data_IF_494222918706
#
_entry.id   IF_494222918706
#
_cell.length_a   1.000
_cell.length_b   1.000
_cell.length_c   1.000
_cell.angle_alpha   90.00
_cell.angle_beta   90.00
_cell.angle_gamma   90.00
#
_symmetry.space_group_name_H-M   'P 1'
#
loop_
_entity.id
_entity.type
_entity.pdbx_description
1 polymer ?
#
# COMPACT_ATOMS: atom_id res chain seq x y z
N UNK A 1 7.40 -8.38 -53.85
CA UNK A 1 8.85 -9.11 -53.71
C UNK A 1 8.57 -8.52 -51.94
N UNK A 2 8.17 -9.26 -51.34
CA UNK A 2 8.02 -9.68 -49.74
C UNK A 2 9.29 -9.66 -49.10
N UNK A 3 10.19 -8.84 -48.62
CA UNK A 3 11.51 -8.59 -48.03
C UNK A 3 11.23 -9.22 -46.88
N UNK A 4 10.92 -10.12 -46.10
CA UNK A 4 10.92 -10.82 -44.71
C UNK A 4 12.89 -10.17 -44.44
N UNK A 5 12.14 -8.84 -43.73
CA UNK A 5 13.32 -8.55 -43.02
C UNK A 5 13.58 -9.67 -41.44
N UNK A 6 14.48 -10.35 -41.59
CA UNK A 6 15.30 -10.81 -40.28
C UNK A 6 16.06 -10.17 -39.37
N UNK A 7 15.00 -10.14 -38.46
CA UNK A 7 15.33 -9.21 -37.32
C UNK A 7 16.79 -10.10 -36.38
N UNK A 8 17.55 -9.03 -37.76
CA UNK A 8 19.23 -9.99 -36.56
C UNK A 8 19.24 -10.32 -35.63
N UNK A 9 19.58 -11.47 -35.25
CA UNK A 9 19.52 -11.42 -33.50
C UNK A 9 20.58 -10.78 -32.37
N UNK A 10 20.41 -9.80 -31.57
CA UNK A 10 21.44 -9.46 -30.93
C UNK A 10 22.75 -9.78 -30.54
N UNK A 11 23.85 -9.32 -30.55
CA UNK A 11 24.92 -10.25 -29.55
C UNK A 11 24.59 -10.68 -28.74
N UNK A 12 25.09 -11.94 -28.14
CA UNK A 12 25.32 -12.51 -26.75
C UNK A 12 25.58 -11.73 -25.98
N UNK A 13 26.18 -10.49 -25.39
CA UNK A 13 26.62 -9.40 -24.56
C UNK A 13 24.77 -8.79 -24.10
N UNK A 14 24.19 -8.58 -25.06
CA UNK A 14 23.21 -8.08 -25.11
C UNK A 14 21.95 -8.87 -24.86
N UNK A 15 22.30 -10.04 -25.05
CA UNK A 15 21.12 -11.05 -24.54
C UNK A 15 21.20 -11.17 -22.93
N UNK A 16 22.60 -11.58 -22.82
CA UNK A 16 23.15 -11.94 -21.25
C UNK A 16 22.53 -10.46 -20.71
N UNK A 17 21.99 -9.34 -20.36
CA UNK A 17 21.48 -8.42 -19.74
C UNK A 17 20.18 -8.39 -19.51
N UNK A 18 19.51 -9.58 -20.32
CA UNK A 18 18.05 -9.66 -19.88
C UNK A 18 18.42 -11.09 -18.99
N UNK A 19 19.23 -11.87 -18.99
CA UNK A 19 19.36 -12.57 -17.84
C UNK A 19 19.41 -12.63 -16.78
N UNK A 20 20.52 -11.50 -16.46
CA UNK A 20 20.50 -10.28 -15.26
C UNK A 20 19.73 -9.28 -15.02
N UNK A 21 18.41 -8.96 -16.03
CA UNK A 21 17.58 -8.26 -15.47
C UNK A 21 16.43 -9.36 -14.30
N UNK A 22 16.97 -10.42 -14.47
CA UNK A 22 16.20 -11.45 -14.11
C UNK A 22 16.40 -12.06 -12.91
N UNK A 23 17.65 -11.54 -12.53
CA UNK A 23 18.42 -11.96 -11.38
C UNK A 23 17.54 -11.65 -10.02
N UNK A 24 17.84 -12.19 -9.05
CA UNK A 24 17.37 -12.40 -7.60
C UNK A 24 17.42 -10.72 -6.43
N UNK A 25 18.69 -10.66 -7.37
CA UNK A 25 19.57 -9.01 -6.72
C UNK A 25 19.03 -8.46 -7.15
N UNK A 26 18.75 -7.06 -6.23
CA UNK A 26 18.30 -6.20 -6.68
C UNK A 26 19.55 -4.87 -7.10
N UNK A 27 20.47 -5.06 -6.66
CA UNK A 27 21.66 -4.21 -7.17
C UNK A 27 22.02 -4.66 -8.35
N UNK A 28 22.02 -6.02 -8.74
CA UNK A 28 22.51 -6.50 -10.28
C UNK A 28 21.37 -6.39 -11.29
N UNK A 29 19.98 -6.41 -10.99
CA UNK A 29 18.94 -5.79 -11.78
C UNK A 29 19.31 -4.41 -12.41
N UNK A 30 19.85 -3.61 -11.53
CA UNK A 30 19.79 -2.29 -11.71
C UNK A 30 20.96 -1.79 -12.37
N UNK A 31 21.72 -2.57 -12.34
CA UNK A 31 23.23 -2.53 -12.75
C UNK A 31 23.23 -2.78 -14.33
N UNK A 32 22.34 -4.12 -14.76
CA UNK A 32 22.12 -5.13 -15.97
C UNK A 32 20.91 -3.74 -16.97
N UNK A 33 20.31 -3.28 -16.23
CA UNK A 33 19.02 -1.85 -16.52
C UNK A 33 20.09 -0.95 -16.77
N UNK A 34 20.94 -0.27 -16.31
CA UNK A 34 22.33 0.74 -17.19
C UNK A 34 22.90 0.60 -17.69
N UNK A 35 23.53 -0.54 -17.82
CA UNK A 35 24.18 -1.55 -18.93
C UNK A 35 23.50 -1.21 -19.82
N UNK A 36 22.03 -2.26 -20.06
CA UNK A 36 21.64 -2.22 -21.32
C UNK A 36 21.38 -1.22 -21.88
N UNK A 37 21.17 0.38 -21.25
CA UNK A 37 20.41 1.57 -22.01
C UNK A 37 21.63 2.28 -22.32
N UNK A 38 22.93 2.27 -21.82
CA UNK A 38 24.10 2.56 -22.17
C UNK A 38 24.82 2.10 -22.94
N UNK A 39 24.21 0.65 -23.82
CA UNK A 39 24.71 -0.10 -25.00
C UNK A 39 24.81 0.83 -26.17
N UNK A 40 25.99 0.73 -26.86
CA UNK A 40 25.83 1.30 -28.17
C UNK A 40 24.81 0.03 -29.30
N UNK A 41 24.40 -0.95 -29.09
CA UNK A 41 23.35 -1.63 -29.80
C UNK A 41 22.08 -1.22 -29.46
N UNK A 42 21.69 -0.63 -28.86
CA UNK A 42 20.51 -0.10 -28.25
C UNK A 42 19.80 1.25 -29.60
N UNK A 43 21.24 1.67 -29.77
CA UNK A 43 21.13 3.40 -30.35
C UNK A 43 20.02 3.29 -31.69
N UNK A 44 19.86 2.03 -32.52
CA UNK A 44 19.06 2.01 -33.83
C UNK A 44 19.01 0.06 -33.83
N UNK A 45 20.09 -0.22 -34.09
CA UNK A 45 19.52 -1.44 -34.54
C UNK A 45 18.98 -2.70 -34.27
N UNK A 46 18.37 -3.02 -32.51
CA UNK A 46 18.45 -3.81 -31.88
C UNK A 46 17.03 -3.29 -31.49
N UNK A 47 16.72 -2.15 -31.36
CA UNK A 47 15.67 -1.18 -30.64
C UNK A 47 14.66 -1.89 -30.46
N UNK A 48 13.86 -2.33 -31.52
CA UNK A 48 12.53 -3.14 -31.58
C UNK A 48 12.84 -4.34 -30.81
N UNK A 49 13.56 -5.20 -31.02
CA UNK A 49 14.03 -6.55 -30.02
C UNK A 49 13.91 -6.15 -29.05
N UNK A 50 15.06 -5.07 -28.42
CA UNK A 50 15.25 -4.97 -26.98
C UNK A 50 13.64 -4.61 -26.06
N UNK A 51 12.74 -3.74 -27.07
CA UNK A 51 11.56 -3.47 -26.44
C UNK A 51 10.43 -4.60 -26.50
N UNK A 52 10.47 -5.05 -27.15
CA UNK A 52 10.00 -6.81 -27.09
C UNK A 52 10.50 -7.58 -26.59
N UNK A 53 11.04 -7.67 -26.04
CA UNK A 53 11.94 -8.25 -25.39
C UNK A 53 11.67 -8.07 -23.38
N UNK A 54 11.34 -6.45 -23.30
CA UNK A 54 11.11 -5.71 -22.41
C UNK A 54 9.85 -6.50 -21.60
N UNK A 55 8.58 -5.76 -22.89
CA UNK A 55 7.65 -5.94 -22.95
C UNK A 55 6.93 -7.22 -22.12
N UNK A 56 7.32 -8.29 -22.91
CA UNK A 56 7.40 -9.58 -22.89
C UNK A 56 7.83 -10.30 -21.31
N UNK A 57 9.11 -9.48 -20.80
CA UNK A 57 9.68 -10.18 -19.61
C UNK A 57 8.57 -9.59 -18.50
N UNK A 58 8.02 -8.40 -18.49
CA UNK A 58 6.72 -8.59 -17.45
C UNK A 58 5.46 -9.91 -17.68
N UNK A 59 5.45 -10.01 -18.17
CA UNK A 59 4.53 -11.17 -18.56
C UNK A 59 5.06 -12.17 -17.15
N UNK A 60 6.40 -12.70 -17.17
CA UNK A 60 6.64 -13.53 -16.55
C UNK A 60 6.07 -14.15 -15.16
N UNK A 61 6.32 -15.28 -14.50
CA UNK A 61 5.96 -16.00 -13.29
C UNK A 61 6.75 -15.52 -12.17
N UNK A 62 7.78 -14.77 -12.28
CA UNK A 62 8.83 -14.76 -11.09
C UNK A 62 8.52 -12.97 -11.04
N UNK A 63 8.59 -12.82 -9.88
CA UNK A 63 7.90 -11.26 -9.54
C UNK A 63 9.67 -10.59 -9.39
N UNK A 64 10.78 -10.97 -9.35
CA UNK A 64 12.13 -10.37 -8.99
C UNK A 64 12.12 -9.76 -10.31
N UNK A 65 12.19 -10.49 -11.52
CA UNK A 65 11.88 -10.82 -12.67
C UNK A 65 11.60 -9.17 -13.16
N UNK A 66 10.12 -9.29 -13.33
CA UNK A 66 9.17 -8.37 -13.71
C UNK A 66 9.57 -6.21 -13.05
N UNK A 67 10.14 -6.46 -11.69
CA UNK A 67 10.88 -5.74 -11.06
C UNK A 67 12.22 -4.78 -12.23
N UNK A 68 13.09 -6.16 -12.73
CA UNK A 68 14.07 -5.47 -13.54
C UNK A 68 13.47 -5.00 -14.84
N UNK A 69 12.65 -5.97 -15.26
CA UNK A 69 12.05 -5.60 -17.01
C UNK A 69 11.48 -4.25 -16.47
N UNK A 70 11.04 -3.82 -15.65
CA UNK A 70 10.03 -2.65 -15.42
C UNK A 70 10.97 -1.23 -15.61
N UNK A 71 11.37 -1.28 -14.35
CA UNK A 71 12.49 -0.57 -14.50
C UNK A 71 13.61 0.13 -15.79
N UNK A 72 14.12 -1.57 -16.57
CA UNK A 72 14.62 -1.14 -17.86
C UNK A 72 14.02 -0.55 -18.80
N UNK A 73 12.52 -1.08 -18.83
CA UNK A 73 11.10 -0.54 -19.90
C UNK A 73 11.36 1.03 -19.41
N UNK A 74 11.23 1.41 -17.92
CA UNK A 74 11.00 3.34 -17.94
C UNK A 74 12.22 3.77 -18.19
N UNK A 75 13.26 3.39 -18.67
CA UNK A 75 14.29 4.28 -18.63
C UNK A 75 14.54 4.19 -20.03
N UNK A 76 14.45 2.81 -20.94
CA UNK A 76 13.92 2.79 -22.21
C UNK A 76 13.30 3.30 -22.58
N UNK A 77 12.02 3.35 -22.59
CA UNK A 77 11.09 4.73 -23.07
C UNK A 77 11.76 5.94 -22.96
N UNK A 78 12.01 6.59 -21.43
CA UNK A 78 12.43 8.13 -21.65
C UNK A 78 13.94 8.35 -22.71
N UNK A 79 15.07 7.04 -22.67
CA UNK A 79 16.18 7.40 -23.57
C UNK A 79 15.59 7.49 -25.35
N UNK A 80 14.44 6.71 -25.26
CA UNK A 80 14.33 6.72 -26.69
C UNK A 80 12.54 7.25 -27.11
N UNK A 81 11.66 8.68 -26.65
CA UNK A 81 10.68 9.45 -26.56
C UNK A 81 10.40 8.90 -28.00
N UNK A 82 10.61 9.45 -29.27
CA UNK A 82 10.30 9.08 -30.33
C UNK A 82 10.23 7.88 -31.18
N UNK A 83 10.54 6.77 -30.20
CA UNK A 83 10.15 5.84 -30.85
C UNK A 83 9.18 4.90 -30.99
N UNK A 84 8.21 5.76 -30.27
CA UNK A 84 6.49 5.09 -30.37
C UNK A 84 5.26 6.10 -29.87
N UNK A 85 4.30 6.62 -30.08
CA UNK A 85 3.77 7.03 -29.58
C UNK A 85 2.57 5.95 -29.06
N UNK A 86 1.98 6.94 -28.09
CA UNK A 86 1.05 5.93 -26.98
C UNK A 86 0.25 4.67 -27.35
N UNK A 87 -0.70 4.74 -28.85
CA UNK A 87 -1.08 3.75 -28.98
C UNK A 87 -0.47 2.69 -29.76
N UNK A 88 0.09 2.98 -30.34
CA UNK A 88 1.62 1.74 -30.78
C UNK A 88 2.03 0.98 -29.78
N UNK A 89 2.33 1.87 -28.42
CA UNK A 89 2.69 1.43 -27.02
C UNK A 89 1.58 0.35 -26.64
N UNK A 90 0.93 0.63 -26.83
CA UNK A 90 -0.10 0.24 -26.18
C UNK A 90 -0.60 -1.08 -26.62
N UNK A 91 -0.74 -0.84 -28.70
CA UNK A 91 -1.39 -2.28 -29.04
C UNK A 91 0.34 -3.24 -29.10
N UNK A 92 1.41 -2.88 -29.19
CA UNK A 92 2.02 -3.62 -28.81
C UNK A 92 1.81 -4.41 -27.23
N UNK A 93 2.29 -3.85 -26.28
CA UNK A 93 1.43 -4.30 -25.18
C UNK A 93 0.73 -5.32 -24.89
N UNK A 94 -0.75 -4.89 -25.93
CA UNK A 94 -1.59 -5.90 -25.86
C UNK A 94 -0.95 -7.44 -27.11
N UNK A 95 -0.24 -6.97 -27.93
CA UNK A 95 0.18 -8.04 -29.14
C UNK A 95 1.23 -9.15 -27.81
N UNK A 96 1.66 -8.16 -27.18
CA UNK A 96 3.17 -9.36 -26.44
C UNK A 96 2.42 -9.81 -25.05
N UNK A 97 1.32 -9.29 -24.92
CA UNK A 97 0.87 -9.49 -23.07
C UNK A 97 -0.87 -9.72 -23.31
N UNK A 98 -1.20 -10.77 -24.06
CA UNK A 98 -2.53 -10.95 -23.97
C UNK A 98 -3.47 -11.44 -23.03
N UNK A 99 -4.83 -10.91 -22.47
CA UNK A 99 -5.48 -11.54 -21.76
C UNK A 99 -6.32 -12.89 -21.99
N UNK A 100 -6.64 -13.41 -23.16
CA UNK A 100 -7.63 -13.96 -23.93
C UNK A 100 -6.72 -15.51 -24.01
N UNK A 101 -4.91 -15.47 -23.22
CA UNK A 101 -4.45 -16.89 -22.96
C UNK A 101 -4.80 -17.46 -21.97
N UNK A 102 -4.18 -18.88 -21.87
CA UNK A 102 -4.65 -20.03 -20.36
C UNK A 102 -4.71 -18.82 -19.02
N UNK A 103 -5.67 -19.56 -18.33
CA UNK A 103 -6.37 -19.21 -17.00
C UNK A 103 -4.55 -18.57 -16.25
N UNK A 104 -3.69 -18.91 -16.29
CA UNK A 104 -2.22 -19.16 -15.49
C UNK A 104 -1.90 -17.92 -16.40
N UNK A 105 -1.82 -18.09 -17.66
CA UNK A 105 -0.63 -16.85 -18.41
C UNK A 105 -1.67 -16.08 -18.65
N UNK A 106 -2.64 -15.40 -18.43
CA UNK A 106 -3.91 -14.22 -18.73
C UNK A 106 -3.09 -13.37 -17.08
N UNK A 107 -2.90 -14.20 -16.00
CA UNK A 107 -2.87 -13.44 -14.87
C UNK A 107 -1.44 -12.59 -14.89
N UNK A 108 -0.56 -13.41 -15.35
CA UNK A 108 1.16 -12.90 -15.45
C UNK A 108 1.30 -11.86 -16.75
N UNK A 109 0.22 -11.35 -17.82
CA UNK A 109 0.06 -11.15 -18.63
C UNK A 109 -0.68 -9.78 -17.98
N UNK A 110 -1.70 -10.23 -17.63
CA UNK A 110 -2.35 -8.53 -16.69
C UNK A 110 -1.42 -8.11 -15.86
N UNK A 111 -1.14 -8.49 -14.96
CA UNK A 111 0.12 -7.77 -14.13
C UNK A 111 1.24 -7.60 -14.89
N UNK A 112 1.77 -7.95 -15.99
CA UNK A 112 2.91 -7.39 -17.00
C UNK A 112 2.02 -6.18 -17.70
N UNK A 113 0.52 -6.29 -18.41
CA UNK A 113 -0.09 -5.34 -19.10
C UNK A 113 -0.09 -3.77 -17.76
N UNK A 114 0.06 -3.96 -16.66
CA UNK A 114 -0.41 -2.71 -15.61
C UNK A 114 0.92 -2.68 -15.34
N UNK A 115 2.33 -3.41 -15.04
CA UNK A 115 3.45 -2.67 -15.04
C UNK A 115 4.39 -1.90 -16.29
N UNK A 116 3.57 -2.32 -17.44
CA UNK A 116 3.86 -1.49 -19.04
C UNK A 116 3.32 0.02 -19.04
N UNK A 117 2.27 -0.42 -18.13
CA UNK A 117 1.63 1.77 -17.66
C UNK A 117 2.05 1.78 -17.11
N UNK A 118 2.81 1.28 -16.00
CA UNK A 118 2.62 2.16 -14.73
C UNK A 118 4.83 2.52 -15.28
N UNK A 119 5.74 1.67 -16.24
CA UNK A 119 6.71 2.35 -16.49
C UNK A 119 6.26 3.25 -17.84
N UNK A 120 5.34 3.78 -18.14
CA UNK A 120 5.20 4.66 -19.02
C UNK A 120 4.21 5.81 -18.19
N UNK A 121 4.41 5.44 -17.12
CA UNK A 121 3.85 6.63 -16.15
C UNK A 121 4.57 6.85 -15.44
N UNK A 122 6.13 6.18 -15.38
CA UNK A 122 6.99 6.95 -14.96
C UNK A 122 8.28 7.29 -15.53
N UNK A 123 7.62 7.44 -17.24
CA UNK A 123 8.43 8.26 -18.31
C UNK A 123 8.44 9.19 -18.15
N UNK A 124 8.93 10.18 -18.63
CA UNK A 124 8.39 11.22 -19.54
C UNK A 124 8.31 11.30 -21.06
N UNK A 125 8.68 10.39 -21.54
CA UNK A 125 7.93 10.08 -22.99
C UNK A 125 6.69 10.05 -23.14
N UNK A 126 5.40 9.95 -22.54
CA UNK A 126 4.07 10.00 -23.08
C UNK A 126 3.19 11.04 -21.92
N UNK A 127 3.89 11.99 -21.27
CA UNK A 127 3.06 13.14 -20.49
C UNK A 127 2.46 13.83 -21.06
N UNK A 128 2.29 13.81 -22.71
CA UNK A 128 1.33 14.90 -22.63
C UNK A 128 0.12 13.66 -23.09
N UNK A 129 0.07 13.12 -23.02
CA UNK A 129 -0.50 11.42 -23.87
C UNK A 129 -0.86 10.60 -22.90
N UNK A 130 -1.04 11.27 -21.65
CA UNK A 130 -1.33 10.10 -19.81
C UNK A 130 -2.73 9.72 -19.82
N UNK A 131 -3.74 10.89 -20.57
CA UNK A 131 -5.21 10.58 -21.04
C UNK A 131 -5.40 8.85 -21.18
N UNK A 132 -4.75 8.74 -22.32
CA UNK A 132 -4.82 7.40 -23.15
C UNK A 132 -4.42 6.20 -22.03
N UNK A 133 -3.56 6.50 -21.43
CA UNK A 133 -2.54 5.29 -20.06
C UNK A 133 -3.98 5.42 -19.40
N UNK A 134 -4.28 6.28 -18.33
CA UNK A 134 -5.15 6.11 -17.71
C UNK A 134 -6.76 5.83 -18.36
N UNK A 135 -7.36 5.80 -19.75
CA UNK A 135 -8.59 5.06 -20.34
C UNK A 135 -7.74 3.32 -20.10
N UNK A 136 -6.38 2.82 -20.53
CA UNK A 136 -5.92 1.98 -20.22
C UNK A 136 -6.31 0.96 -19.04
N UNK A 137 -5.70 1.71 -17.75
CA UNK A 137 -5.65 1.11 -17.36
C UNK A 137 -6.87 1.11 -16.11
N UNK A 138 -8.03 2.03 -15.84
CA UNK A 138 -9.17 2.16 -15.88
C UNK A 138 -9.98 1.09 -16.64
N UNK A 139 -9.64 0.62 -17.91
CA UNK A 139 -10.12 -0.90 -18.42
C UNK A 139 -9.92 -2.12 -17.55
N UNK A 140 -8.32 -1.97 -17.18
CA UNK A 140 -7.88 -3.32 -16.10
C UNK A 140 -8.63 -3.62 -14.94
N UNK A 141 -9.56 -2.71 -14.21
CA UNK A 141 -10.44 -2.33 -13.35
C UNK A 141 -11.67 -3.63 -13.18
N UNK A 142 -11.90 -3.66 -14.20
CA UNK A 142 -13.29 -4.39 -14.98
C UNK A 142 -12.30 -5.79 -15.66
N UNK A 143 -11.10 -5.86 -15.97
CA UNK A 143 -10.41 -6.90 -16.41
C UNK A 143 -9.99 -8.35 -15.71
N UNK A 144 -9.37 -7.48 -14.80
CA UNK A 144 -8.35 -7.77 -13.81
C UNK A 144 -9.16 -7.58 -12.32
N UNK A 145 -9.82 -7.78 -11.40
CA UNK A 145 -10.51 -6.80 -10.13
C UNK A 145 -9.38 -7.95 -9.21
N UNK A 146 -8.50 -8.59 -9.02
CA UNK A 146 -7.39 -8.82 -8.28
C UNK A 146 -6.14 -7.39 -8.22
N UNK A 147 -6.11 -6.82 -9.35
CA UNK A 147 -5.17 -5.43 -9.42
C UNK A 147 -5.79 -4.14 -9.21
N UNK A 148 -7.17 -4.47 -9.06
CA UNK A 148 -7.61 -3.07 -8.18
C UNK A 148 -6.93 -2.06 -7.89
N UNK A 149 -6.56 -2.35 -6.57
CA UNK A 149 -5.65 -1.59 -5.47
C UNK A 149 -4.56 -1.02 -6.31
N UNK A 150 -3.89 -1.23 -7.09
CA UNK A 150 -2.59 -0.88 -7.33
C UNK A 150 -2.79 -0.29 -8.38
N UNK A 151 -3.99 -0.65 -9.32
CA UNK A 151 -4.19 -0.07 -10.17
C UNK A 151 -4.86 1.75 -10.28
N UNK A 152 -5.52 1.69 -9.24
CA UNK A 152 -6.07 2.86 -8.62
C UNK A 152 -4.69 3.75 -8.04
N UNK A 153 -4.19 3.17 -7.03
CA UNK A 153 -2.87 3.60 -6.17
C UNK A 153 -1.70 4.18 -7.69
N UNK A 154 -1.70 3.83 -8.80
CA UNK A 154 -0.88 3.96 -10.20
C UNK A 154 -1.67 5.18 -10.65
N UNK A 155 -2.75 5.41 -10.55
CA UNK A 155 -3.68 6.40 -11.04
C UNK A 155 -3.67 7.56 -10.61
N UNK A 156 -3.44 7.26 -9.07
CA UNK A 156 -3.87 8.36 -7.84
C UNK A 156 -1.94 8.98 -8.15
N UNK A 157 -0.84 8.31 -8.37
CA UNK A 157 0.04 9.01 -8.01
C UNK A 157 0.52 9.20 -9.22
N UNK A 158 -0.02 9.08 -9.97
CA UNK A 158 -0.18 9.66 -11.70
C UNK A 158 -0.71 11.22 -11.64
N UNK A 159 -1.57 10.89 -11.10
CA UNK A 159 -2.42 12.62 -10.61
C UNK A 159 -1.85 13.44 -10.10
N UNK A 160 -1.40 12.86 -8.50
CA UNK A 160 -0.68 13.76 -7.61
C UNK A 160 0.53 14.42 -8.00
N UNK A 161 1.48 14.37 -9.51
CA UNK A 161 2.42 14.70 -9.98
C UNK A 161 1.61 15.92 -11.08
N UNK A 162 0.89 16.00 -11.51
CA UNK A 162 -0.15 17.11 -12.46
C UNK A 162 -0.56 18.01 -11.77
N UNK A 163 -0.32 19.36 -12.17
CA UNK A 163 -1.23 20.43 -11.67
C UNK A 163 -2.98 20.48 -11.96
N UNK A 164 -3.37 21.19 -11.39
CA UNK A 164 -5.03 20.96 -11.36
C UNK A 164 -5.52 21.29 -13.15
N UNK A 165 -4.63 21.98 -14.08
CA UNK A 165 -5.45 22.34 -15.08
C UNK A 165 -5.04 21.14 -15.72
N UNK A 166 -4.40 20.09 -15.75
CA UNK A 166 -3.92 19.11 -16.71
C UNK A 166 -3.91 18.05 -16.08
N UNK A 167 -4.89 17.68 -14.81
CA UNK A 167 -5.46 16.50 -13.70
C UNK A 167 -6.68 16.89 -14.74
N UNK A 168 -7.33 18.00 -15.05
CA UNK A 168 -8.58 18.20 -15.39
C UNK A 168 -8.87 17.70 -16.63
N UNK A 169 -7.48 18.20 -17.73
CA UNK A 169 -7.87 17.90 -18.77
C UNK A 169 -7.60 16.18 -19.63
N UNK A 170 -6.44 15.64 -18.45
CA UNK A 170 -5.86 14.36 -18.95
C UNK A 170 -6.50 13.34 -18.02
N UNK A 171 -7.00 13.25 -16.80
CA UNK A 171 -7.05 12.53 -16.01
C UNK A 171 -8.67 12.28 -15.50
N UNK A 172 -9.15 13.66 -14.98
CA UNK A 172 -10.50 13.61 -14.69
C UNK A 172 -11.64 12.83 -15.70
N UNK A 173 -11.44 13.28 -16.73
CA UNK A 173 -12.54 12.60 -17.61
C UNK A 173 -12.27 10.92 -17.78
N UNK A 174 -10.99 10.42 -17.29
CA UNK A 174 -10.83 8.77 -17.43
C UNK A 174 -12.06 7.97 -16.34
N UNK A 175 -11.43 8.93 -15.00
CA UNK A 175 -12.12 8.25 -13.30
C UNK A 175 -13.22 8.59 -13.32
N UNK A 176 -14.37 10.09 -14.15
CA UNK A 176 -14.70 10.79 -13.60
C UNK A 176 -16.47 10.22 -13.38
N UNK A 177 -16.58 8.62 -14.17
CA UNK A 177 -17.59 7.82 -13.66
C UNK A 177 -17.58 6.87 -12.37
N UNK A 178 -15.92 6.65 -11.85
CA UNK A 178 -15.52 6.01 -11.14
C UNK A 178 -16.32 7.48 -9.54
N UNK A 179 -15.91 8.00 -9.44
CA UNK A 179 -16.24 9.49 -8.82
C UNK A 179 -16.96 9.80 -8.23
N UNK A 180 -17.82 10.26 -9.43
CA UNK A 180 -19.32 11.33 -9.62
C UNK A 180 -20.50 10.87 -8.54
N UNK A 181 -20.12 9.31 -8.05
CA UNK A 181 -21.40 8.59 -7.48
C UNK A 181 -21.50 8.95 -5.82
N UNK A 182 -22.41 9.50 -5.35
CA UNK A 182 -22.87 9.45 -3.77
C UNK A 182 -22.04 8.36 -2.88
N UNK A 183 -21.39 8.68 -1.90
CA UNK A 183 -20.55 7.86 -1.07
C UNK A 183 -21.75 6.37 -0.65
N UNK A 184 -22.68 6.52 -0.98
CA UNK A 184 -23.62 5.51 -0.68
C UNK A 184 -23.81 4.62 -1.47
N UNK A 185 -23.05 4.88 -2.59
CA UNK A 185 -23.29 3.68 -3.48
C UNK A 185 -22.29 3.93 -4.39
N UNK A 186 -21.04 4.50 -4.34
CA UNK A 186 -19.65 4.46 -4.90
C UNK A 186 -19.45 3.37 -4.76
N UNK A 187 -18.30 2.88 -5.71
CA UNK A 187 -17.44 1.84 -5.69
C UNK A 187 -16.25 1.86 -4.99
N UNK A 188 -15.43 0.90 -4.80
CA UNK A 188 -14.45 1.01 -4.05
C UNK A 188 -13.47 2.02 -4.32
N UNK A 189 -13.19 1.44 -5.94
CA UNK A 189 -12.51 2.09 -6.31
C UNK A 189 -12.36 3.59 -6.85
N UNK A 190 -13.43 4.04 -6.83
CA UNK A 190 -14.23 5.55 -6.55
C UNK A 190 -13.89 5.88 -5.12
N UNK A 191 -14.28 5.33 -4.20
CA UNK A 191 -13.86 5.47 -3.15
C UNK A 191 -12.18 5.82 -2.29
N UNK A 192 -11.75 4.86 -2.98
CA UNK A 192 -10.13 5.47 -2.95
C UNK A 192 -9.64 6.14 -3.96
N UNK A 193 -10.03 6.16 -4.84
CA UNK A 193 -9.97 7.24 -5.60
C UNK A 193 -9.83 8.83 -5.31
N UNK A 194 -11.62 9.03 -4.41
CA UNK A 194 -11.93 10.34 -3.80
C UNK A 194 -10.49 10.25 -2.48
N UNK A 195 -10.54 9.30 -1.60
CA UNK A 195 -9.43 9.47 -0.72
C UNK A 195 -8.26 10.50 -0.93
N UNK A 196 -7.41 9.59 -1.91
CA UNK A 196 -6.16 9.94 -2.59
C UNK A 196 -6.17 11.36 -3.24
N UNK A 197 -7.18 11.75 -3.59
CA UNK A 197 -7.23 12.98 -4.42
C UNK A 197 -7.95 14.33 -3.63
N UNK A 198 -8.60 14.20 -3.19
CA UNK A 198 -9.65 14.64 -2.25
C UNK A 198 -8.60 15.84 -1.69
N UNK A 199 -7.22 15.35 -1.00
CA UNK A 199 -6.46 16.94 -0.27
C UNK A 199 -5.81 17.06 -1.72
N UNK A 200 -5.40 16.54 -2.76
CA UNK A 200 -5.17 17.57 -4.40
C UNK A 200 -5.44 18.45 -4.59
N UNK A 201 -6.72 18.09 -5.09
CA UNK A 201 -7.41 18.74 -6.12
C UNK A 201 -9.31 18.78 -5.32
N UNK A 202 -9.03 19.45 -4.47
CA UNK A 202 -10.44 19.44 -3.68
C UNK A 202 -11.60 20.36 -4.01
N UNK A 203 -11.32 21.64 -4.72
CA UNK A 203 -12.20 22.33 -5.67
C UNK A 203 -12.32 21.66 -6.87
N UNK A 204 -11.75 21.35 -7.50
CA UNK A 204 -12.36 20.19 -8.49
C UNK A 204 -13.09 19.20 -8.56
N UNK A 205 -12.48 18.35 -7.52
CA UNK A 205 -13.01 17.10 -7.20
C UNK A 205 -14.94 17.84 -6.56
N UNK A 206 -15.24 18.60 -5.70
CA UNK A 206 -16.11 19.58 -5.07
C UNK A 206 -17.15 19.58 -6.89
N UNK A 207 -16.69 19.96 -7.47
CA UNK A 207 -17.63 19.64 -8.47
C UNK A 207 -18.20 18.71 -9.18
N UNK A 208 -17.67 17.70 -8.87
CA UNK A 208 -17.78 16.31 -9.17
C UNK A 208 -18.61 15.78 -8.31
N UNK A 209 -17.87 15.24 -7.00
CA UNK A 209 -19.17 14.88 -5.94
C UNK A 209 -18.64 15.48 -4.82
N UNK A 210 -20.16 15.71 -4.39
CA UNK A 210 -20.93 16.42 -3.32
C UNK A 210 -20.42 16.06 -1.60
N UNK A 211 -19.55 14.62 -1.65
CA UNK A 211 -18.55 14.40 -0.31
C UNK A 211 -17.43 15.16 -0.54
N UNK A 212 -17.71 15.82 -1.42
CA UNK A 212 -16.22 17.02 -1.17
C UNK A 212 -16.56 18.37 -1.11
N UNK A 213 -15.54 18.88 -0.16
CA UNK A 213 -15.36 20.45 0.32
C UNK A 213 -14.50 20.82 0.01
N UNK A 214 -14.04 22.09 -0.17
CA UNK A 214 -12.64 22.92 0.03
C UNK A 214 -11.68 22.19 0.50
N UNK A 215 -12.22 21.39 1.64
CA UNK A 215 -11.27 20.79 3.03
C UNK A 215 -11.01 19.49 2.83
N UNK A 216 -11.46 18.74 1.40
CA UNK A 216 -11.39 17.63 1.15
C UNK A 216 -12.47 16.79 1.45
N UNK A 217 -12.33 15.02 1.43
CA UNK A 217 -13.50 14.72 1.11
C UNK A 217 -13.91 14.43 3.09
N UNK A 218 -15.21 14.61 2.67
CA UNK A 218 -15.89 14.57 3.87
C UNK A 218 -17.01 12.93 4.28
N UNK A 219 -16.17 11.88 5.41
CA UNK A 219 -17.23 10.57 5.45
C UNK A 219 -18.11 11.08 6.80
N UNK A 220 -19.52 11.26 6.58
CA UNK A 220 -20.45 11.34 7.27
C UNK A 220 -20.84 10.15 7.72
N UNK A 221 -21.46 10.01 9.52
CA UNK A 221 -21.71 8.53 9.93
C UNK A 221 -22.54 7.86 8.70
N UNK A 222 -23.75 8.21 8.23
CA UNK A 222 -24.81 7.45 7.11
C UNK A 222 -23.61 6.90 6.08
N UNK A 223 -22.66 7.51 5.86
CA UNK A 223 -21.62 6.59 4.67
C UNK A 223 -20.95 5.58 5.52
N UNK A 224 -20.87 5.57 6.77
CA UNK A 224 -20.26 4.09 7.19
C UNK A 224 -20.40 2.52 7.27
N UNK A 225 -21.96 1.99 7.28
CA UNK A 225 -22.01 0.73 6.50
C UNK A 225 -21.91 0.40 5.28
N UNK A 226 -22.26 1.73 4.66
CA UNK A 226 -21.50 1.10 3.01
C UNK A 226 -20.36 1.16 2.92
N UNK A 227 -19.52 2.15 3.38
CA UNK A 227 -18.17 1.67 3.28
C UNK A 227 -17.16 0.51 3.85
N UNK A 228 -17.82 0.03 5.33
CA UNK A 228 -17.82 -1.06 5.75
C UNK A 228 -18.06 -2.37 4.90
N UNK A 229 -19.37 -2.63 3.79
CA UNK A 229 -19.85 -3.17 3.16
C UNK A 229 -18.58 -3.07 2.15
N UNK A 230 -17.93 -2.07 1.69
CA UNK A 230 -17.16 -2.10 0.96
C UNK A 230 -15.73 -3.14 0.82
N UNK A 231 -15.02 -2.37 2.08
CA UNK A 231 -14.23 -3.09 3.00
C UNK A 231 -14.57 -5.04 2.84
N UNK A 232 -15.98 -4.89 2.74
CA UNK A 232 -15.65 -6.76 3.04
C UNK A 232 -16.28 -7.47 1.42
N UNK A 233 -16.30 -6.74 0.85
CA UNK A 233 -15.73 -7.01 -0.67
C UNK A 233 -14.94 -7.27 -1.46
N UNK A 234 -14.18 -6.12 -0.62
CA UNK A 234 -12.81 -6.00 -1.08
C UNK A 234 -11.18 -7.50 -0.95
N UNK A 235 -10.26 -7.44 -1.71
CA UNK A 235 -9.77 -8.69 -1.52
C UNK A 235 -9.03 -8.51 -0.47
N UNK A 236 -9.01 -9.48 0.39
CA UNK A 236 -8.43 -9.52 1.60
C UNK A 236 -7.00 -9.15 2.03
N UNK A 237 -6.19 -9.30 0.86
CA UNK A 237 -4.82 -9.02 0.65
C UNK A 237 -4.78 -7.21 0.48
N UNK A 238 -6.06 -6.56 0.27
CA UNK A 238 -5.77 -5.40 0.41
C UNK A 238 -6.78 -4.38 1.33
N UNK A 239 -7.32 -5.05 2.21
CA UNK A 239 -8.63 -4.61 3.08
C UNK A 239 -7.73 -3.40 4.12
N UNK A 240 -6.49 -4.17 4.56
CA UNK A 240 -5.64 -3.11 5.81
C UNK A 240 -4.84 -2.01 4.93
N UNK A 241 -4.88 -1.94 3.70
CA UNK A 241 -4.25 -0.83 3.33
C UNK A 241 -5.68 0.28 2.81
N UNK A 242 -6.57 -0.38 2.66
CA UNK A 242 -8.26 0.65 2.48
C UNK A 242 -8.22 1.16 4.04
N UNK A 243 -8.46 0.18 5.26
CA UNK A 243 -8.24 1.00 6.51
C UNK A 243 -7.00 2.13 6.63
N UNK A 244 -6.21 1.76 6.66
CA UNK A 244 -5.00 2.81 6.80
C UNK A 244 -5.29 4.30 6.06
N UNK A 245 -5.68 3.68 4.54
CA UNK A 245 -5.88 5.63 3.62
C UNK A 245 -7.16 6.21 4.32
N UNK A 246 -8.49 5.31 5.05
CA UNK A 246 -9.74 6.02 5.16
C UNK A 246 -8.96 6.69 6.91
N UNK A 247 -8.08 5.87 7.87
CA UNK A 247 -7.74 6.67 8.48
C UNK A 247 -7.06 7.58 8.74
N UNK A 248 -5.68 7.42 7.25
CA UNK A 248 -4.86 8.66 7.25
C UNK A 248 -5.92 10.16 7.12
N UNK A 249 -7.26 10.07 5.90
CA UNK A 249 -8.00 10.84 5.99
C UNK A 249 -8.39 11.27 7.06
N UNK A 250 -9.05 10.66 7.74
CA UNK A 250 -9.13 10.97 9.63
C UNK A 250 -8.30 11.24 9.64
N UNK A 251 -6.70 11.51 10.38
CA UNK A 251 -5.93 12.27 11.05
C UNK A 251 -6.08 13.50 10.22
N UNK A 252 -6.13 13.69 8.93
CA UNK A 252 -6.17 15.08 8.44
C UNK A 252 -7.27 16.21 8.17
N UNK A 253 -8.12 15.79 8.65
CA UNK A 253 -9.54 16.27 8.22
C UNK A 253 -9.80 16.03 10.35
N UNK A 254 -9.24 15.74 11.41
CA UNK A 254 -9.46 15.87 12.70
C UNK A 254 -10.79 15.14 12.80
N UNK A 255 -10.95 13.59 12.31
CA UNK A 255 -12.13 12.59 12.30
C UNK A 255 -11.11 11.25 12.76
N UNK A 256 -10.13 11.39 13.07
CA UNK A 256 -9.00 10.15 13.06
C UNK A 256 -10.44 9.27 14.23
N UNK A 257 -10.68 9.44 15.54
CA UNK A 257 -11.17 8.69 16.15
C UNK A 257 -12.44 8.17 16.05
N UNK A 258 -13.50 9.45 14.91
CA UNK A 258 -14.70 9.04 14.36
C UNK A 258 -14.71 7.97 13.47
N UNK A 259 -13.73 7.99 12.65
CA UNK A 259 -13.33 7.09 11.70
C UNK A 259 -12.66 5.48 11.97
N UNK A 260 -11.99 5.68 12.87
CA UNK A 260 -11.44 4.50 13.72
C UNK A 260 -12.63 3.82 14.25
N UNK A 261 -13.57 4.27 15.30
CA UNK A 261 -14.66 3.84 15.75
C UNK A 261 -16.15 3.16 14.80
N UNK A 262 -16.10 4.44 14.31
CA UNK A 262 -17.46 4.61 13.37
C UNK A 262 -17.26 3.26 11.98
N UNK A 263 -16.02 2.32 11.50
CA UNK A 263 -15.92 2.14 10.08
C UNK A 263 -14.74 0.77 10.82
N UNK A 264 -13.50 1.44 11.10
CA UNK A 264 -12.56 0.51 10.94
C UNK A 264 -12.31 -0.89 12.24
N UNK A 265 -13.28 -0.44 13.55
CA UNK A 265 -13.36 -1.24 14.26
C UNK A 265 -14.47 -2.05 14.09
N UNK A 266 -15.67 -1.28 13.73
CA UNK A 266 -16.91 -2.30 13.55
C UNK A 266 -16.53 -3.31 12.15
N UNK A 267 -15.70 -2.75 10.85
CA UNK A 267 -15.38 -3.98 10.14
C UNK A 267 -14.37 -4.57 10.60
N UNK A 268 -13.31 -5.23 11.40
CA UNK A 268 -12.39 -5.79 12.09
C UNK A 268 -13.04 -6.83 12.88
N UNK A 269 -14.12 -6.38 14.02
CA UNK A 269 -14.71 -7.15 15.24
C UNK A 269 -15.67 -7.59 14.45
N UNK A 270 -15.89 -7.96 13.17
CA UNK A 270 -17.45 -8.44 12.51
C UNK A 270 -17.14 -10.25 12.59
N UNK A 271 -18.01 -10.53 12.76
CA UNK A 271 -17.57 -11.92 12.41
C UNK A 271 -17.35 -13.04 13.52
N UNK A 272 -16.03 -13.76 13.34
CA UNK A 272 -15.54 -15.22 13.93
C UNK A 272 -14.32 -14.41 14.80
N UNK A 273 -14.41 -14.79 16.13
CA UNK A 273 -13.44 -13.89 16.96
C UNK A 273 -12.06 -14.60 16.69
N UNK A 274 -11.53 -15.42 15.93
CA UNK A 274 -10.15 -15.58 15.53
C UNK A 274 -9.84 -15.00 14.74
N UNK A 275 -10.56 -14.76 13.74
CA UNK A 275 -10.62 -14.32 12.37
C UNK A 275 -10.32 -12.56 12.91
N UNK A 276 -11.30 -12.00 13.79
CA UNK A 276 -11.28 -10.81 14.05
C UNK A 276 -9.92 -10.34 14.86
N UNK A 277 -9.58 -11.05 15.36
CA UNK A 277 -8.43 -10.78 16.35
C UNK A 277 -6.97 -10.55 15.51
N UNK A 278 -6.90 -11.68 14.49
CA UNK A 278 -5.65 -11.71 13.44
C UNK A 278 -6.07 -10.28 12.44
N UNK A 279 -7.27 -10.09 11.94
CA UNK A 279 -7.29 -8.66 11.23
C UNK A 279 -6.80 -7.68 11.85
N UNK A 280 -7.31 -7.76 13.55
CA UNK A 280 -7.26 -6.09 14.40
C UNK A 280 -5.23 -5.96 14.45
N UNK A 281 -4.97 -7.14 14.86
CA UNK A 281 -3.56 -7.14 14.75
C UNK A 281 -2.68 -6.73 13.63
N UNK A 282 -2.87 -7.93 12.91
CA UNK A 282 -2.56 -7.48 11.35
C UNK A 282 -2.84 -5.85 10.83
N UNK A 283 -3.72 -5.25 10.85
CA UNK A 283 -4.10 -3.91 10.95
C UNK A 283 -3.18 -2.74 11.90
N UNK A 284 -3.17 -3.45 12.72
CA UNK A 284 -2.23 -2.02 13.96
C UNK A 284 -1.02 -1.94 13.95
N UNK A 285 -0.34 -3.67 13.33
CA UNK A 285 1.20 -3.75 13.12
C UNK A 285 1.44 -2.65 11.89
N UNK A 286 0.19 -2.66 10.76
CA UNK A 286 0.19 -1.89 9.43
C UNK A 286 0.23 -0.23 9.76
N UNK A 287 -0.58 0.11 11.36
CA UNK A 287 -1.04 1.44 11.53
C UNK A 287 0.50 1.94 12.79
N UNK A 288 0.91 1.10 12.98
CA UNK A 288 1.99 1.57 13.58
C UNK A 288 3.47 2.24 13.08
N UNK A 289 3.45 1.17 11.61
CA UNK A 289 4.79 1.28 10.77
C UNK A 289 4.38 2.65 10.16
N UNK A 290 2.82 3.04 9.87
CA UNK A 290 2.51 4.29 8.93
C UNK A 290 3.18 5.28 9.60
N UNK A 291 4.19 6.01 9.11
CA UNK A 291 4.80 7.15 9.31
C UNK A 291 4.57 8.52 9.21
N UNK A 292 2.84 8.47 8.82
CA UNK A 292 2.06 9.51 8.42
C UNK A 292 1.46 9.77 9.55
N UNK A 293 0.60 8.86 10.60
CA UNK A 293 0.42 8.96 11.64
C UNK A 293 0.93 10.26 12.64
N UNK A 294 0.84 10.89 13.14
CA UNK A 294 1.29 11.81 14.57
C UNK A 294 1.53 11.09 16.06
N UNK A 295 2.32 11.80 16.94
CA UNK A 295 2.01 10.79 18.38
C UNK A 295 0.52 10.85 18.61
N UNK A 296 -0.24 11.99 18.65
CA UNK A 296 -1.84 11.77 19.00
C UNK A 296 -2.30 10.72 18.66
N UNK A 297 -2.40 10.24 17.39
CA UNK A 297 -3.07 9.10 16.35
C UNK A 297 -3.03 7.62 16.68
N UNK A 298 -1.35 7.92 16.99
CA UNK A 298 -0.80 6.57 17.46
C UNK A 298 -0.96 6.20 18.71
N UNK A 299 -1.27 7.29 19.87
CA UNK A 299 -1.73 6.79 21.31
C UNK A 299 -3.11 6.74 21.33
N UNK A 300 -3.94 6.61 20.15
CA UNK A 300 -5.20 6.49 20.06
C UNK A 300 -5.35 5.16 19.68
N UNK A 301 -4.51 4.31 19.31
CA UNK A 301 -4.29 3.29 19.01
C UNK A 301 -3.91 2.15 19.92
N UNK A 302 -3.07 2.89 21.01
CA UNK A 302 -2.90 2.36 22.32
C UNK A 302 -3.92 2.20 22.80
N UNK A 303 -5.50 2.14 22.66
CA UNK A 303 -6.31 2.23 23.42
C UNK A 303 -6.82 0.48 24.73
N UNK A 304 -7.32 0.83 25.62
CA UNK A 304 -7.75 -0.23 26.83
C UNK A 304 -8.02 -1.81 25.78
N UNK A 305 -8.82 -1.42 24.56
CA UNK A 305 -8.72 -2.41 23.58
C UNK A 305 -7.83 -3.42 23.21
N UNK A 306 -6.87 -2.60 22.42
CA UNK A 306 -5.53 -3.17 21.92
C UNK A 306 -4.74 -4.31 23.24
N UNK A 307 -4.55 -3.15 24.00
CA UNK A 307 -4.27 -4.14 25.36
C UNK A 307 -4.84 -5.18 26.06
N UNK A 308 -5.78 -5.53 26.24
CA UNK A 308 -6.36 -6.29 26.72
C UNK A 308 -7.05 -7.73 25.58
N UNK A 309 -6.65 -7.31 24.07
CA UNK A 309 -6.69 -7.87 23.19
C UNK A 309 -5.69 -8.74 23.24
N UNK A 310 -4.01 -8.43 23.12
CA UNK A 310 -2.69 -8.96 23.17
C UNK A 310 -3.27 -9.78 24.42
N UNK A 311 -3.11 -9.53 25.59
CA UNK A 311 -4.01 -10.04 26.50
C UNK A 311 -4.34 -11.08 26.81
N UNK A 312 -5.97 -10.96 26.38
CA UNK A 312 -6.97 -12.25 26.01
C UNK A 312 -6.54 -13.01 25.24
N UNK A 313 -5.44 -12.87 23.81
CA UNK A 313 -5.17 -13.81 22.98
C UNK A 313 -3.90 -14.55 22.45
N UNK A 314 -2.88 -13.85 23.49
CA UNK A 314 -1.35 -14.27 23.81
C UNK A 314 -1.35 -15.38 24.31
N UNK A 315 -0.74 -16.25 23.52
CA UNK A 315 -0.43 -17.69 23.91
C UNK A 315 -1.76 -18.63 24.03
N UNK A 316 -2.95 -18.14 23.43
CA UNK A 316 -4.07 -19.32 23.19
C UNK A 316 -3.46 -20.38 22.90
N UNK A 317 -4.09 -22.10 23.25
CA UNK A 317 -3.66 -22.73 22.77
C UNK A 317 -4.86 -23.58 21.88
N UNK A 318 -5.74 -23.16 21.97
CA UNK A 318 -7.16 -22.97 20.51
C UNK A 318 -6.10 -23.29 19.19
N UNK A 319 -6.70 -24.28 18.43
CA UNK A 319 -6.19 -24.54 17.12
C UNK A 319 -6.88 -23.15 16.42
N UNK A 320 -7.89 -22.74 16.55
CA UNK A 320 -8.31 -21.29 16.34
C UNK A 320 -7.20 -20.03 15.93
N UNK A 321 -6.49 -20.23 16.87
CA UNK A 321 -5.82 -19.14 17.11
C UNK A 321 -4.28 -19.37 16.56
N UNK A 322 -4.02 -20.41 15.78
CA UNK A 322 -2.68 -20.96 15.75
C UNK A 322 -1.94 -19.08 14.53
N UNK A 323 -0.90 -19.13 15.17
CA UNK A 323 -0.58 -18.38 14.39
C UNK A 323 -0.60 -16.81 15.16
N UNK A 324 -1.34 -16.53 15.99
CA UNK A 324 -2.08 -15.23 16.21
C UNK A 324 -0.81 -14.90 17.39
N UNK A 325 0.17 -15.69 17.63
CA UNK A 325 1.01 -14.77 18.53
C UNK A 325 2.37 -14.13 17.65
N UNK A 326 2.14 -14.26 16.55
CA UNK A 326 3.31 -13.91 15.34
C UNK A 326 2.42 -12.61 15.25
N UNK A 327 1.15 -12.40 14.78
CA UNK A 327 0.48 -11.33 14.45
C UNK A 327 0.84 -10.46 15.40
N UNK A 328 0.56 -10.49 17.06
CA UNK A 328 0.63 -9.73 18.40
C UNK A 328 1.93 -9.04 18.04
N UNK A 329 3.01 -10.37 17.94
CA UNK A 329 4.33 -9.74 18.09
C UNK A 329 4.84 -9.07 17.11
N UNK A 330 4.20 -9.19 15.94
CA UNK A 330 4.61 -8.02 14.62
C UNK A 330 4.06 -6.66 15.10
N UNK A 331 3.16 -7.01 15.79
CA UNK A 331 1.95 -5.28 16.30
C UNK A 331 2.59 -4.93 17.00
N UNK A 332 3.53 -5.31 18.75
CA UNK A 332 4.26 -4.84 19.45
C UNK A 332 5.68 -4.42 18.71
N UNK A 333 6.09 -5.14 17.59
CA UNK A 333 7.66 -4.52 17.54
C UNK A 333 7.16 -3.59 16.68
N UNK A 334 6.21 -3.65 15.69
CA UNK A 334 6.20 -2.23 15.15
C UNK A 334 6.15 -0.85 15.95
N UNK A 335 4.93 -1.56 16.94
CA UNK A 335 4.65 -0.10 18.04
C UNK A 335 5.90 0.27 18.76
N UNK A 336 6.72 -0.51 18.99
CA UNK A 336 8.42 -0.24 19.93
C UNK A 336 9.18 0.58 18.59
N UNK A 337 9.36 -0.14 17.62
CA UNK A 337 9.93 1.04 16.73
C UNK A 337 9.69 1.89 16.43
N UNK A 338 8.01 2.26 16.55
CA UNK A 338 6.85 3.62 16.45
C UNK A 338 7.58 4.16 17.44
N UNK A 339 7.61 3.92 18.60
CA UNK A 339 7.98 4.64 19.73
C UNK A 339 9.86 5.24 19.95
N UNK A 340 10.58 4.13 18.96
CA UNK A 340 11.60 4.60 19.61
C UNK A 340 12.07 5.66 18.68
N UNK A 341 11.89 5.75 17.58
CA UNK A 341 11.65 6.56 16.18
C UNK A 341 11.37 7.79 16.15
N UNK A 342 9.96 8.14 17.69
CA UNK A 342 9.81 9.29 17.84
C UNK A 342 9.81 9.82 19.31
N UNK A 343 9.98 10.86 19.40
CA UNK A 343 10.11 11.74 20.50
C UNK A 343 8.69 12.03 21.01
N UNK A 344 8.44 10.48 21.89
CA UNK A 344 7.22 11.02 22.90
C UNK A 344 7.26 11.57 24.30
N UNK A 345 6.41 12.51 24.89
CA UNK A 345 6.76 13.23 25.74
C UNK A 345 6.60 12.00 26.61
N UNK A 346 7.30 12.23 27.66
CA UNK A 346 7.20 11.09 29.17
C UNK A 346 6.04 11.40 29.57
N UNK A 347 5.38 11.98 29.62
CA UNK A 347 4.12 11.96 30.27
C UNK A 347 2.80 10.87 29.32
N UNK A 348 3.05 11.06 27.87
CA UNK A 348 2.06 10.28 27.33
C UNK A 348 2.82 9.06 27.27
N UNK A 349 3.62 8.19 27.47
CA UNK A 349 4.42 7.03 27.62
C UNK A 349 3.60 6.90 28.98
N UNK A 350 3.99 7.58 30.49
CA UNK A 350 2.99 7.20 31.48
C UNK A 350 2.04 6.98 31.58
N UNK A 351 0.96 7.89 31.02
CA UNK A 351 -0.71 7.51 30.89
C UNK A 351 -0.80 6.43 29.87
N UNK A 352 -0.44 5.49 29.01
CA UNK A 352 -0.44 4.95 28.30
C UNK A 352 0.21 3.46 29.45
N UNK A 353 0.96 3.55 30.47
CA UNK A 353 1.43 2.73 31.30
C UNK A 353 0.27 2.35 32.34
N UNK A 354 -0.28 3.82 33.16
CA UNK A 354 -1.46 3.95 33.56
C UNK A 354 -2.38 3.39 33.22
N UNK A 355 -2.78 3.01 31.93
CA UNK A 355 -3.56 3.08 31.37
C UNK A 355 -3.98 0.98 31.42
N UNK A 356 -2.29 0.54 30.88
CA UNK A 356 -2.12 -0.79 31.10
C UNK A 356 -2.56 -1.67 32.04
N UNK A 357 -2.05 -0.61 33.30
CA UNK A 357 -2.31 -0.90 35.03
C UNK A 357 -3.55 -0.79 35.32
N UNK A 358 -4.63 0.11 34.79
CA UNK A 358 -6.00 0.04 35.18
C UNK A 358 -6.74 -0.87 34.80
N UNK A 359 -6.39 -2.03 33.74
CA UNK A 359 -6.87 -3.24 33.12
C UNK A 359 -7.07 -3.97 34.14
N UNK A 360 -7.87 -4.39 34.62
CA UNK A 360 -8.22 -5.25 36.05
C UNK A 360 -8.59 -6.74 35.20
N UNK A 361 -7.83 -7.24 36.25
CA UNK A 361 -7.94 -9.12 36.23
C UNK A 361 -6.91 -9.81 35.19
N UNK A 362 -5.76 -9.16 35.04
CA UNK A 362 -4.30 -8.84 34.14
C UNK A 362 -3.05 -10.11 34.74
N UNK A 363 -2.96 -10.87 34.17
CA UNK A 363 -1.63 -11.97 34.18
C UNK A 363 -0.40 -10.67 34.29
N UNK A 364 0.47 -11.05 35.15
CA UNK A 364 1.41 -10.08 35.88
C UNK A 364 2.20 -10.21 34.70
N UNK A 365 2.31 -11.64 34.03
CA UNK A 365 3.80 -11.75 33.31
C UNK A 365 3.06 -11.03 32.13
N UNK A 366 2.41 -10.93 32.24
CA UNK A 366 2.23 -10.15 30.52
C UNK A 366 1.76 -8.00 30.70
N UNK A 367 1.72 -8.10 32.14
CA UNK A 367 1.94 -6.75 32.20
C UNK A 367 3.28 -6.74 32.52
N UNK A 368 3.98 -7.21 33.66
CA UNK A 368 5.73 -6.87 33.17
C UNK A 368 6.35 -7.35 32.20
N UNK A 369 5.90 -8.48 31.04
CA UNK A 369 6.78 -8.00 29.83
C UNK A 369 6.16 -6.91 28.72
N UNK A 370 5.01 -6.19 28.71
CA UNK A 370 4.74 -4.63 28.26
C UNK A 370 5.25 -4.13 28.58
N UNK A 371 5.19 -3.63 30.32
CA UNK A 371 5.64 -2.53 30.89
C UNK A 371 7.83 -2.86 30.88
N UNK A 372 8.37 -3.85 30.53
CA UNK A 372 9.60 -4.08 30.56
C UNK A 372 10.08 -3.83 29.35
N UNK A 373 8.92 -4.07 28.40
CA UNK A 373 9.03 -3.95 26.59
C UNK A 373 9.77 -2.52 26.55
N UNK A 374 8.47 -1.56 26.69
CA UNK A 374 8.90 -0.16 26.89
C UNK A 374 9.36 0.20 27.63
N UNK A 375 9.96 0.15 28.80
CA UNK A 375 10.84 0.28 29.36
C UNK A 375 12.66 0.27 28.87
N UNK A 376 12.65 -0.69 28.04
CA UNK A 376 13.66 -0.96 27.12
C UNK A 376 13.73 -0.13 26.06
N UNK A 377 12.76 0.59 25.39
CA UNK A 377 12.65 1.28 24.23
C UNK A 377 13.08 3.04 24.92
N UNK A 378 12.49 3.22 26.26
CA UNK A 378 12.59 4.37 26.82
C UNK A 378 14.20 4.58 27.82
N UNK A 379 15.18 4.92 27.20
CA UNK A 379 16.20 5.48 28.21
C UNK A 379 16.12 6.49 29.08
N UNK A 380 15.19 6.46 29.47
CA UNK A 380 14.78 7.80 30.61
C UNK A 380 14.84 7.07 31.80
N UNK A 381 16.29 7.51 32.70
CA UNK A 381 16.42 7.59 33.56
C UNK A 381 15.33 8.23 34.73
N UNK A 382 14.41 8.89 34.31
CA UNK A 382 13.65 9.66 35.18
C UNK A 382 11.69 8.72 35.44
N UNK A 383 11.93 8.04 34.54
CA UNK A 383 10.96 6.85 34.18
C UNK A 383 10.95 5.14 35.25
N UNK A 384 12.22 5.16 35.29
CA UNK A 384 12.78 3.96 36.21
C UNK A 384 11.82 4.06 37.47
N UNK A 385 12.30 5.44 38.17
CA UNK A 385 11.37 5.28 39.64
C UNK A 385 9.78 5.21 39.48
N UNK A 386 8.93 5.63 38.28
CA UNK A 386 7.60 5.61 38.39
C UNK A 386 7.23 4.45 37.98
N UNK A 387 7.84 3.59 36.99
CA UNK A 387 7.24 2.72 36.74
C UNK A 387 7.87 1.31 37.44
N UNK A 388 8.78 1.35 38.33
CA UNK A 388 9.13 0.88 39.27
C UNK A 388 8.14 1.14 40.66
N UNK A 389 7.41 2.22 41.12
CA UNK A 389 6.44 2.81 41.89
C UNK A 389 4.86 2.23 41.21
N UNK A 390 5.24 1.73 39.74
CA UNK A 390 3.57 1.29 39.46
C UNK A 390 3.87 -0.36 39.74
N UNK A 391 4.91 -0.65 39.63
CA UNK A 391 5.19 -2.67 39.68
C UNK A 391 4.91 -3.06 40.98
N UNK A 392 5.65 -1.71 41.87
CA UNK A 392 5.72 -2.31 43.12
C UNK A 392 4.26 -2.12 43.96
N UNK A 393 3.55 -1.32 43.51
CA UNK A 393 1.80 -1.42 44.13
C UNK A 393 0.98 -2.11 43.38
N UNK A 394 1.84 -2.92 42.23
CA UNK A 394 0.74 -4.32 41.93
C UNK A 394 1.34 -5.62 42.49
N UNK A 395 1.86 -5.80 42.93
CA UNK A 395 2.69 -6.64 43.72
C UNK A 395 2.13 -6.98 45.19
N UNK A 396 1.09 -7.78 45.37
CA UNK A 396 0.81 -7.84 46.65
C UNK A 396 2.28 -8.83 47.25
N UNK A 397 2.82 -8.20 48.66
CA UNK A 397 3.97 -8.31 49.69
C UNK A 397 4.66 -10.23 49.61
N UNK A 398 4.54 -10.49 48.35
CA UNK A 398 4.72 -11.99 48.60
C UNK A 398 6.35 -12.14 47.22
N UNK A 399 7.30 -12.01 47.92
CA UNK A 399 8.73 -12.46 47.54
C UNK A 399 9.13 -12.26 45.87
N UNK A 400 9.50 -11.02 45.80
CA UNK A 400 10.83 -10.91 44.62
C UNK A 400 11.92 -11.78 45.39
N UNK A 401 12.15 -13.00 45.00
CA UNK A 401 13.55 -13.62 44.72
C UNK A 401 14.12 -13.25 43.93
N UNK A 402 15.47 -12.74 43.37
CA UNK A 402 15.98 -12.50 42.80
C UNK A 402 16.29 -13.41 41.82
#
# INVERSE_FOLDING_TARGET
MTGTNSVERPPDSIINLFYRLADFDAEERIAAAAELLSSEGISTQYKDYVLDRLIRGLGTGKTACRFGFSIALTGFLDAHPDTLNVDEFLKLVDEKLPLNSQKSESVGNGIGQHLAVLSAYESTAFDSQLRKLVTRHVGLLSDLPFLSLVVVDAISDAAKRLDASEFKKQILPQIRSLIEQPLSTITLHGLILLIDLSSVFPKLLSSVNSAVSAEGLEIKDKDHEWIITLLKSADPAHRHSICVKILRLGADNHKFTTLLSGIVNKYVWEGDEAKSCARYFDLMANLFADTKFGNDQVLQLFDTKFVVSCRKYAHRSDPSFRGMDASIAEAIDEAKKRIETQEFESNDLFNFLEMIDGVEGGDFDTRVAFAVSFHRISDFQVEQRRLHSICSKSIPSRSLVI
#
